data_IF_936321814794
#
_entry.id   IF_936321814794
#
_cell.length_a   1.000
_cell.length_b   1.000
_cell.length_c   1.000
_cell.angle_alpha   90.00
_cell.angle_beta   90.00
_cell.angle_gamma   90.00
#
_symmetry.space_group_name_H-M   'P 1'
#
loop_
_entity.id
_entity.type
_entity.pdbx_description
1 polymer ?
#
# COMPACT_ATOMS: atom_id res chain seq x y z
N UNK A 1 29.53 -40.56 12.10
CA UNK A 1 28.82 -38.81 11.67
C UNK A 1 28.94 -37.66 12.98
N UNK A 2 30.23 -36.78 12.36
CA UNK A 2 30.86 -35.81 13.00
C UNK A 2 30.02 -35.03 14.07
N UNK A 3 29.07 -35.49 14.83
CA UNK A 3 28.16 -34.11 15.27
C UNK A 3 28.83 -32.25 15.44
N UNK A 4 29.87 -32.25 15.92
CA UNK A 4 30.64 -30.38 15.06
C UNK A 4 30.38 -30.27 14.18
N UNK A 5 30.62 -31.09 12.94
CA UNK A 5 30.52 -31.20 11.39
C UNK A 5 28.81 -30.79 10.59
N UNK A 6 27.74 -31.45 11.72
CA UNK A 6 26.35 -31.52 11.06
C UNK A 6 25.92 -30.37 11.81
N UNK A 7 26.32 -29.77 13.13
CA UNK A 7 25.73 -28.55 14.08
C UNK A 7 26.56 -27.36 12.74
N UNK A 8 27.69 -27.10 12.43
CA UNK A 8 28.32 -26.40 11.21
C UNK A 8 27.74 -25.96 10.13
N UNK A 9 27.39 -27.28 9.62
CA UNK A 9 26.06 -27.30 8.36
C UNK A 9 25.09 -26.70 8.48
N UNK A 10 24.54 -26.93 9.39
CA UNK A 10 23.06 -26.63 10.23
C UNK A 10 22.99 -25.30 10.33
N UNK A 11 23.89 -24.77 10.85
CA UNK A 11 23.82 -23.34 11.04
C UNK A 11 24.38 -22.86 9.75
N UNK A 12 25.43 -22.79 8.63
CA UNK A 12 25.81 -22.53 7.68
C UNK A 12 23.70 -22.33 6.61
N UNK A 13 23.39 -23.84 6.73
CA UNK A 13 21.89 -23.75 6.00
C UNK A 13 21.11 -22.46 6.46
N UNK A 14 21.12 -22.37 7.90
CA UNK A 14 20.17 -21.45 8.44
C UNK A 14 20.49 -20.01 8.28
N UNK A 15 21.68 -19.99 8.33
CA UNK A 15 22.78 -18.19 7.41
C UNK A 15 21.94 -18.23 6.24
N UNK A 16 21.80 -19.38 5.32
CA UNK A 16 21.90 -19.32 4.06
C UNK A 16 20.16 -18.92 4.01
N UNK A 17 19.61 -19.44 4.59
CA UNK A 17 17.58 -19.21 4.26
C UNK A 17 17.68 -17.72 5.10
N UNK A 18 18.25 -17.76 6.31
CA UNK A 18 18.17 -16.21 6.74
C UNK A 18 18.23 -15.26 5.77
N UNK A 19 19.19 -15.29 4.64
CA UNK A 19 19.99 -14.35 3.87
C UNK A 19 19.20 -14.00 2.90
N UNK A 20 18.46 -15.17 2.08
CA UNK A 20 17.93 -15.21 1.12
C UNK A 20 16.33 -14.98 1.04
N UNK A 21 15.67 -14.94 2.23
CA UNK A 21 14.69 -14.43 3.15
C UNK A 21 14.96 -13.07 3.35
N UNK A 22 15.68 -12.37 4.04
CA UNK A 22 16.10 -11.00 4.30
C UNK A 22 16.29 -10.12 2.33
N UNK A 23 17.18 -11.10 1.66
CA UNK A 23 16.83 -10.71 0.52
C UNK A 23 15.62 -10.25 -0.75
N UNK A 24 14.78 -11.40 -0.31
CA UNK A 24 13.12 -11.72 -1.07
C UNK A 24 12.66 -10.75 -0.40
N UNK A 25 12.90 -10.53 0.94
CA UNK A 25 11.75 -9.60 1.37
C UNK A 25 12.02 -8.02 1.73
N UNK A 26 13.45 -7.37 1.20
CA UNK A 26 13.54 -6.78 1.04
C UNK A 26 13.16 -6.12 -0.84
N UNK A 27 13.49 -6.95 -1.72
CA UNK A 27 13.19 -6.65 -2.56
C UNK A 27 12.00 -6.83 -2.77
N UNK A 28 10.27 -7.81 -2.46
CA UNK A 28 9.03 -7.29 -2.30
C UNK A 28 8.54 -6.51 -1.77
N UNK A 29 9.33 -6.15 -0.41
CA UNK A 29 8.89 -5.43 0.85
C UNK A 29 9.60 -4.29 1.33
N UNK A 30 10.38 -3.98 -0.23
CA UNK A 30 11.25 -2.42 -0.40
C UNK A 30 10.18 -1.18 -0.16
N UNK A 31 11.36 -0.66 1.08
CA UNK A 31 10.05 0.77 1.92
C UNK A 31 9.15 0.97 1.03
N UNK A 32 7.94 1.10 0.07
CA UNK A 32 6.91 1.99 0.38
C UNK A 32 7.66 3.38 0.97
N UNK A 33 8.24 3.87 -0.07
CA UNK A 33 8.38 5.24 0.39
C UNK A 33 7.05 5.69 0.88
N UNK A 34 6.56 6.44 1.53
CA UNK A 34 5.57 7.40 1.71
C UNK A 34 6.03 8.76 1.03
N UNK A 35 5.27 8.98 -0.09
CA UNK A 35 5.68 10.11 -1.06
C UNK A 35 5.44 10.82 0.07
N UNK A 36 6.25 11.97 0.55
CA UNK A 36 6.22 12.77 1.60
C UNK A 36 4.84 13.93 1.28
N UNK A 37 4.41 13.97 1.74
CA UNK A 37 3.01 14.87 1.60
C UNK A 37 2.54 15.77 0.69
N UNK A 38 3.06 15.77 -0.40
CA UNK A 38 2.24 16.40 -1.80
C UNK A 38 1.51 15.16 -2.34
N UNK A 39 -0.04 15.18 -1.94
CA UNK A 39 -0.69 13.82 -2.17
C UNK A 39 -0.99 14.05 -3.22
N UNK A 40 -0.84 12.57 -4.18
CA UNK A 40 -0.79 12.29 -5.92
C UNK A 40 -2.15 12.68 -6.42
N UNK A 41 -3.39 12.85 -5.38
CA UNK A 41 -4.59 14.03 -5.27
C UNK A 41 -3.88 15.24 -5.97
N UNK A 42 -3.47 15.94 -4.61
CA UNK A 42 -3.76 17.07 -5.43
C UNK A 42 -2.58 17.56 -6.09
N UNK A 43 -1.59 16.50 -6.76
CA UNK A 43 -1.40 16.97 -8.07
C UNK A 43 -2.33 16.48 -9.68
N UNK A 44 -3.10 15.55 -9.21
CA UNK A 44 -4.12 15.09 -9.76
C UNK A 44 -5.23 16.13 -10.71
N UNK A 45 -5.15 17.06 -9.23
CA UNK A 45 -6.21 18.19 -8.92
C UNK A 45 -5.88 19.05 -10.00
N UNK A 46 -4.37 19.52 -9.90
CA UNK A 46 -3.69 20.51 -10.58
C UNK A 46 -3.45 20.09 -11.99
N UNK A 47 -3.63 18.63 -12.24
CA UNK A 47 -3.38 18.30 -13.82
C UNK A 47 -4.13 18.52 -14.63
N UNK A 48 -5.88 18.36 -13.78
CA UNK A 48 -6.98 18.50 -14.52
C UNK A 48 -7.52 19.57 -15.07
N UNK A 49 -6.73 21.12 -13.93
CA UNK A 49 -7.03 22.37 -14.69
C UNK A 49 -8.47 22.43 -14.13
N UNK A 50 -9.03 22.06 -12.68
CA UNK A 50 -10.57 21.98 -12.50
C UNK A 50 -10.86 23.88 -12.35
N UNK A 51 -12.16 23.93 -12.71
CA UNK A 51 -12.38 24.93 -12.29
C UNK A 51 -13.14 25.28 -11.40
N UNK A 52 -13.20 26.81 -10.09
CA UNK A 52 -13.41 26.90 -9.57
C UNK A 52 -15.29 26.01 -9.02
N UNK A 53 -15.75 25.78 -10.40
CA UNK A 53 -17.15 25.41 -9.89
C UNK A 53 -17.38 23.89 -9.47
N UNK A 54 -16.09 23.41 -10.38
CA UNK A 54 -16.11 21.80 -10.23
C UNK A 54 -15.58 21.58 -8.99
N UNK A 55 -14.34 22.23 -8.58
CA UNK A 55 -13.33 22.03 -7.21
C UNK A 55 -14.55 21.85 -6.30
N UNK A 56 -15.88 23.06 -6.29
CA UNK A 56 -16.84 23.26 -5.16
C UNK A 56 -17.78 22.07 -5.03
N UNK A 57 -18.04 21.24 -6.94
CA UNK A 57 -19.19 20.16 -6.92
C UNK A 57 -17.99 19.27 -6.59
N UNK A 58 -17.17 18.76 -6.59
CA UNK A 58 -15.71 17.72 -6.13
C UNK A 58 -16.24 17.48 -4.52
N UNK A 59 -15.99 18.63 -3.39
CA UNK A 59 -16.42 18.72 -2.40
C UNK A 59 -16.72 16.94 -1.61
N UNK A 60 -18.15 17.28 -1.74
CA UNK A 60 -18.49 16.21 -1.45
C UNK A 60 -18.23 14.77 -1.36
N UNK A 61 -17.65 14.39 -2.98
CA UNK A 61 -17.02 13.39 -3.34
C UNK A 61 -15.48 12.88 -2.48
N UNK A 62 -15.27 14.13 -2.40
CA UNK A 62 -13.48 14.04 -1.99
C UNK A 62 -13.79 14.09 -0.12
N UNK A 63 -14.30 14.71 0.24
CA UNK A 63 -14.73 14.43 1.77
C UNK A 63 -15.06 13.04 2.09
N UNK A 64 -16.29 12.43 1.30
CA UNK A 64 -16.38 10.63 1.65
C UNK A 64 -14.85 10.14 1.26
N UNK A 65 -14.29 10.38 -0.04
CA UNK A 65 -12.74 9.41 0.18
C UNK A 65 -11.81 9.68 0.92
N UNK A 66 -12.00 11.24 1.58
CA UNK A 66 -10.82 11.06 2.82
C UNK A 66 -11.28 10.74 3.97
N UNK A 67 -12.42 10.62 4.47
CA UNK A 67 -12.84 9.95 5.49
C UNK A 67 -12.89 8.18 5.37
N UNK A 68 -12.88 7.82 4.40
CA UNK A 68 -12.60 6.27 4.00
C UNK A 68 -11.03 5.96 3.71
N UNK A 69 -10.46 6.71 3.01
CA UNK A 69 -8.80 6.73 3.39
C UNK A 69 -8.48 6.88 4.67
N UNK A 70 -8.84 7.92 5.63
CA UNK A 70 -8.46 7.67 7.15
C UNK A 70 -8.88 6.36 7.80
N UNK A 71 -9.83 6.14 7.37
CA UNK A 71 -10.06 4.83 8.49
C UNK A 71 -9.76 4.15 7.92
N UNK A 72 -9.70 3.65 6.66
CA UNK A 72 -8.36 2.38 6.18
C UNK A 72 -6.94 2.50 6.41
N UNK A 73 -6.37 3.85 6.17
CA UNK A 73 -5.15 3.68 6.97
C UNK A 73 -4.99 3.85 8.06
N UNK A 74 -5.90 3.99 9.38
CA UNK A 74 -5.62 4.13 10.61
C UNK A 74 -5.54 2.33 10.79
N UNK A 75 -6.52 1.41 10.26
CA UNK A 75 -6.77 0.21 10.19
C UNK A 75 -5.30 -0.45 10.29
N UNK A 76 -4.79 -0.12 9.40
CA UNK A 76 -3.66 -0.80 8.48
C UNK A 76 -2.10 -0.33 9.72
N UNK A 77 -2.09 0.82 10.46
CA UNK A 77 -1.73 1.49 11.71
C UNK A 77 -2.08 0.63 12.79
N UNK A 78 -2.81 0.00 12.96
CA UNK A 78 -3.59 -0.35 14.44
C UNK A 78 -3.29 -2.15 13.71
N UNK A 79 -3.45 -2.70 12.72
CA UNK A 79 -3.02 -4.24 12.55
C UNK A 79 -1.24 -4.19 12.62
N UNK A 80 -0.23 -2.92 11.98
CA UNK A 80 1.03 -3.22 11.89
C UNK A 80 1.26 -2.96 13.70
N UNK A 81 0.47 -2.29 14.45
CA UNK A 81 1.05 -2.19 15.76
C UNK A 81 0.70 -4.02 16.35
N UNK A 82 -0.38 -4.70 16.07
CA UNK A 82 -0.95 -5.28 16.61
C UNK A 82 0.28 -6.53 16.02
N UNK A 83 0.99 -6.96 15.15
CA UNK A 83 1.79 -7.32 14.15
C UNK A 83 3.44 -7.05 15.09
N UNK A 84 3.41 -5.68 15.22
CA UNK A 84 4.84 -5.72 15.93
C UNK A 84 4.98 -5.97 17.42
N UNK A 85 3.62 -6.04 18.17
CA UNK A 85 3.76 -6.67 19.33
C UNK A 85 3.71 -8.26 19.53
N UNK A 86 3.22 -8.93 18.30
CA UNK A 86 2.91 -9.89 18.43
C UNK A 86 4.99 -10.82 18.03
N UNK A 87 5.32 -9.95 17.20
CA UNK A 87 6.22 -10.31 16.62
C UNK A 87 7.44 -10.05 17.97
N UNK A 88 7.32 -9.61 18.74
CA UNK A 88 8.09 -9.33 20.35
C UNK A 88 7.51 -10.50 20.98
N UNK A 89 6.38 -10.73 21.42
CA UNK A 89 5.75 -11.64 22.35
C UNK A 89 5.90 -13.08 21.39
N UNK A 90 5.75 -13.41 20.61
CA UNK A 90 5.52 -14.81 20.17
C UNK A 90 6.88 -15.08 19.54
N UNK A 91 7.95 -14.70 19.04
CA UNK A 91 9.39 -14.50 18.50
C UNK A 91 9.10 -15.94 17.70
N UNK A 92 8.28 -16.24 17.11
CA UNK A 92 7.82 -16.98 15.44
C UNK A 92 6.74 -16.73 14.95
N UNK A 93 6.80 -17.48 13.97
CA UNK A 93 5.18 -17.05 12.82
C UNK A 93 4.10 -17.91 13.30
N UNK A 94 3.26 -16.78 14.47
CA UNK A 94 2.03 -17.36 14.91
C UNK A 94 0.99 -16.77 14.33
N UNK A 95 -0.45 -17.99 15.39
CA UNK A 95 -1.49 -17.32 14.44
C UNK A 95 -1.86 -15.61 14.56
N UNK A 96 -1.23 -15.06 15.54
CA UNK A 96 -1.54 -13.97 15.91
C UNK A 96 -0.79 -13.02 14.77
N UNK A 97 0.72 -13.44 14.45
CA UNK A 97 1.43 -12.57 12.78
C UNK A 97 0.99 -13.05 11.85
N UNK A 98 0.30 -14.14 11.70
CA UNK A 98 -0.39 -14.39 10.54
C UNK A 98 -1.89 -13.56 10.26
N UNK A 99 -2.34 -13.19 11.47
CA UNK A 99 -3.60 -12.97 11.38
C UNK A 99 -3.12 -11.44 11.10
N UNK A 100 -2.72 -10.82 11.98
CA UNK A 100 -2.30 -8.94 11.54
C UNK A 100 -1.91 -9.09 10.46
N UNK A 101 -1.05 -9.61 9.48
CA UNK A 101 -0.59 -9.55 8.38
C UNK A 101 -1.90 -9.69 7.56
N UNK A 102 -2.42 -10.72 7.58
CA UNK A 102 -3.79 -10.96 6.62
C UNK A 102 -5.05 -9.29 6.92
N UNK A 103 -5.03 -8.76 8.51
CA UNK A 103 -5.96 -7.78 8.33
C UNK A 103 -4.80 -6.16 7.40
N UNK A 104 -3.82 -6.07 7.67
CA UNK A 104 -3.04 -5.86 6.97
C UNK A 104 -3.21 -5.42 5.30
N UNK A 105 -3.27 -6.55 4.67
CA UNK A 105 -3.22 -6.79 3.55
C UNK A 105 -5.01 -6.33 2.92
N UNK A 106 -5.80 -6.87 3.84
CA UNK A 106 -7.15 -6.38 3.28
C UNK A 106 -7.62 -4.91 3.91
N UNK A 107 -7.09 -3.86 4.56
CA UNK A 107 -7.64 -3.11 4.91
C UNK A 107 -6.07 -1.90 3.66
N UNK A 108 -5.40 -2.62 3.01
CA UNK A 108 -4.38 -1.85 1.51
C UNK A 108 -5.26 -2.35 0.50
N UNK A 109 -6.08 -3.80 0.37
CA UNK A 109 -7.02 -3.75 -0.99
C UNK A 109 -8.31 -3.08 -0.88
N UNK A 110 -8.68 -2.94 0.47
CA UNK A 110 -9.79 -2.33 0.47
C UNK A 110 -9.26 -0.84 0.24
N UNK A 111 -7.81 -0.08 0.81
CA UNK A 111 -7.85 1.12 0.20
C UNK A 111 -7.39 1.39 -1.43
N UNK A 112 -6.91 0.23 -1.78
CA UNK A 112 -6.41 0.32 -3.19
C UNK A 112 -8.03 0.38 -3.91
N UNK A 113 -8.91 -0.45 -3.48
CA UNK A 113 -10.47 -0.23 -4.40
C UNK A 113 -11.21 0.45 -3.85
N UNK A 114 -10.88 1.45 -2.75
CA UNK A 114 -11.44 3.06 -2.80
C UNK A 114 -11.06 4.01 -3.05
N UNK A 115 -10.04 4.17 -3.60
CA UNK A 115 -9.24 5.14 -4.22
C UNK A 115 -9.46 4.97 -6.25
N UNK A 116 -9.97 3.69 -6.44
CA UNK A 116 -10.21 3.42 -7.85
C UNK A 116 -12.01 3.98 -8.09
N UNK A 117 -12.31 3.70 -6.68
CA UNK A 117 -13.91 3.89 -6.77
C UNK A 117 -14.12 5.84 -7.04
N UNK A 118 -12.83 6.34 -6.35
CA UNK A 118 -13.35 7.60 -6.10
C UNK A 118 -12.93 8.16 -7.72
N UNK A 119 -11.96 7.70 -8.20
CA UNK A 119 -11.86 7.96 -9.48
C UNK A 119 -12.74 7.94 -10.54
N UNK A 120 -13.20 6.66 -10.23
CA UNK A 120 -14.80 6.75 -11.50
C UNK A 120 -16.01 7.84 -10.56
N UNK A 121 -16.17 7.84 -9.43
CA UNK A 121 -16.94 8.92 -9.12
C UNK A 121 -16.58 10.50 -8.97
N UNK A 122 -15.54 10.81 -9.79
CA UNK A 122 -15.44 12.16 -10.48
C UNK A 122 -15.79 12.40 -11.37
N UNK A 123 -16.68 10.88 -12.57
CA UNK A 123 -16.54 10.98 -13.81
C UNK A 123 -18.60 11.81 -13.81
N UNK A 124 -18.85 12.31 -12.84
CA UNK A 124 -20.20 12.82 -12.47
C UNK A 124 -19.99 14.44 -12.36
N UNK A 125 -18.89 15.06 -11.85
CA UNK A 125 -18.37 16.24 -12.34
C UNK A 125 -17.35 16.80 -13.07
N UNK A 126 -16.74 16.43 -14.22
CA UNK A 126 -15.64 16.29 -14.75
C UNK A 126 -16.08 16.33 -16.14
N UNK A 127 -16.00 17.42 -17.10
CA UNK A 127 -15.46 17.13 -18.38
C UNK A 127 -15.34 15.42 -19.26
N UNK A 128 -16.00 15.51 -20.43
CA UNK A 128 -15.23 14.23 -20.81
C UNK A 128 -13.89 14.44 -21.53
N UNK A 129 -13.22 15.16 -21.66
CA UNK A 129 -11.60 15.36 -21.95
C UNK A 129 -11.11 15.49 -20.46
N UNK A 130 -11.35 16.05 -19.36
CA UNK A 130 -10.68 16.20 -17.72
C UNK A 130 -10.56 14.55 -17.30
N UNK A 131 -11.90 13.89 -17.65
CA UNK A 131 -12.32 12.45 -17.15
C UNK A 131 -11.46 11.84 -18.03
N UNK A 132 -11.00 11.38 -19.26
CA UNK A 132 -10.42 10.81 -19.82
C UNK A 132 -9.01 11.18 -19.28
N UNK A 133 -8.50 11.96 -19.55
CA UNK A 133 -7.11 12.22 -19.05
C UNK A 133 -6.84 11.93 -17.72
N UNK A 134 -7.63 11.96 -16.59
CA UNK A 134 -8.00 11.69 -14.93
C UNK A 134 -7.75 9.49 -15.64
N UNK A 135 -8.32 9.15 -16.25
CA UNK A 135 -7.81 7.76 -16.77
C UNK A 135 -6.40 7.72 -17.48
N UNK A 136 -6.25 8.25 -18.32
CA UNK A 136 -4.88 7.61 -18.74
C UNK A 136 -3.66 7.95 -17.68
N UNK A 137 -4.07 9.46 -16.71
CA UNK A 137 -3.35 9.16 -15.70
C UNK A 137 -3.32 7.76 -14.60
N UNK A 138 -4.30 7.91 -14.65
CA UNK A 138 -4.36 6.53 -13.80
C UNK A 138 -3.69 5.41 -13.98
N UNK A 139 -4.61 5.09 -15.22
CA UNK A 139 -4.10 4.14 -15.90
C UNK A 139 -2.23 3.94 -16.13
N UNK A 140 -1.24 5.10 -16.48
CA UNK A 140 -0.05 5.11 -16.60
C UNK A 140 0.91 4.87 -15.17
N UNK A 141 0.23 5.57 -13.53
CA UNK A 141 0.22 5.58 -12.34
C UNK A 141 0.79 4.00 -12.46
N UNK A 142 -0.37 3.38 -12.38
CA UNK A 142 -0.59 1.84 -12.26
C UNK A 142 0.11 0.94 -13.36
N UNK A 143 0.96 1.46 -14.40
CA UNK A 143 1.71 0.67 -15.33
C UNK A 143 3.01 1.03 -14.73
N UNK A 144 3.24 1.72 -14.33
CA UNK A 144 4.92 2.52 -13.49
C UNK A 144 5.10 1.55 -12.29
N UNK A 145 3.78 1.25 -11.88
CA UNK A 145 4.11 0.68 -10.51
C UNK A 145 4.17 -0.66 -10.89
N UNK A 146 4.02 -1.58 -11.50
CA UNK A 146 4.87 -2.64 -12.29
C UNK A 146 5.88 -2.54 -13.08
N UNK A 147 6.40 -1.52 -13.51
CA UNK A 147 7.55 -0.78 -14.63
C UNK A 147 8.82 -1.15 -13.81
N UNK A 148 8.92 -1.16 -12.49
CA UNK A 148 10.20 -1.29 -11.83
C UNK A 148 11.22 -2.83 -11.95
N UNK A 149 12.29 -2.62 -12.65
CA UNK A 149 13.32 -3.79 -12.65
C UNK A 149 13.35 -4.56 -11.39
#
# INVERSE_FOLDING_TARGET
MNKPLQLIAMLIMVALVAAVACYVSARMFGPFRPQPGVSGHEWIHKQLGLSPEEQKALEPIESKFAERKRNLSGEIRRANKELAEAIKQDQADSPRVSTAVERIHHAQGELQKATLEHVFEMKGVLTPEQYQKLLNLTADELNEVNGGE
#
